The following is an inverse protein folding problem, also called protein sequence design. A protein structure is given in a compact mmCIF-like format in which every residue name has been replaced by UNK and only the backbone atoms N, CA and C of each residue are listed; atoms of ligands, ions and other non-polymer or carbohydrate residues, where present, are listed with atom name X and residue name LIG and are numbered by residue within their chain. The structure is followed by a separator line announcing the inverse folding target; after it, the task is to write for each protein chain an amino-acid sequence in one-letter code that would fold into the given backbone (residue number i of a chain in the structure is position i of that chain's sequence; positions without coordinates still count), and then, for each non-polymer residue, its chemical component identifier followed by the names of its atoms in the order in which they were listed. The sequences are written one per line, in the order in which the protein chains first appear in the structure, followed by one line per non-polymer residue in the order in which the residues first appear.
data_IF_499454988291
#
_entry.id   IF_499454988291
#
_cell.length_a   1.000
_cell.length_b   1.000
_cell.length_c   1.000
_cell.angle_alpha   90.00
_cell.angle_beta   90.00
_cell.angle_gamma   90.00
#
_symmetry.space_group_name_H-M   'P 1'
#
loop_
_entity.id
_entity.type
_entity.pdbx_description
1 polymer ?
#
# COMPACT_ATOMS: atom_id res chain seq x y z
N UNK A 1 -1.40 22.19 12.51
CA UNK A 1 0.06 21.56 11.60
C UNK A 1 -0.35 21.63 10.15
N UNK A 2 0.36 22.30 9.67
CA UNK A 2 0.27 22.10 8.14
C UNK A 2 0.98 20.75 7.46
N UNK A 3 0.09 19.97 6.92
CA UNK A 3 0.65 18.66 6.00
C UNK A 3 1.69 19.64 4.90
N UNK A 4 2.66 19.42 4.60
CA UNK A 4 3.48 19.64 3.93
C UNK A 4 3.20 18.69 2.77
N UNK A 5 2.66 19.09 1.90
CA UNK A 5 2.54 18.27 0.44
C UNK A 5 3.83 17.69 0.14
N UNK A 6 3.84 16.37 0.33
CA UNK A 6 5.29 15.97 0.00
C UNK A 6 5.22 16.25 -1.77
N UNK A 7 6.43 16.61 -1.91
CA UNK A 7 6.69 16.29 -3.86
C UNK A 7 6.87 14.83 -4.27
N UNK A 8 5.12 14.50 -4.37
CA UNK A 8 5.36 13.15 -4.58
C UNK A 8 5.67 13.19 -6.08
N UNK A 9 6.73 12.66 -7.08
CA UNK A 9 6.52 12.04 -8.25
C UNK A 9 5.78 11.55 -8.73
N UNK A 10 5.60 11.38 -9.95
CA UNK A 10 4.77 10.72 -10.66
C UNK A 10 4.40 9.52 -10.45
N UNK A 11 3.39 8.88 -10.71
CA UNK A 11 3.03 7.56 -10.24
C UNK A 11 4.01 6.27 -11.00
N UNK A 12 4.45 5.37 -10.44
CA UNK A 12 5.45 4.34 -10.87
C UNK A 12 4.58 3.40 -11.14
N UNK A 13 3.45 2.94 -10.46
CA UNK A 13 2.59 1.86 -10.48
C UNK A 13 1.19 2.10 -10.28
N UNK A 14 -0.18 1.90 -10.47
CA UNK A 14 -1.60 1.92 -9.78
C UNK A 14 -1.91 0.72 -9.96
N UNK A 15 -2.30 0.16 -8.73
CA UNK A 15 -3.04 -1.06 -8.64
C UNK A 15 -4.55 -0.80 -7.76
N UNK A 16 -5.59 -1.71 -7.83
CA UNK A 16 -6.50 -1.64 -7.38
C UNK A 16 -6.96 -3.14 -6.18
N UNK A 17 -6.64 -3.17 -5.21
CA UNK A 17 -6.55 -4.26 -4.08
C UNK A 17 -7.94 -4.40 -3.89
N UNK A 18 -8.68 -5.29 -3.40
CA UNK A 18 -9.86 -5.66 -3.13
C UNK A 18 -9.70 -5.97 -1.82
N UNK A 19 -10.50 -5.25 -0.93
CA UNK A 19 -10.57 -5.75 1.09
C UNK A 19 -11.12 -6.77 0.69
N UNK A 20 -10.70 -7.51 2.07
CA UNK A 20 -10.79 -8.53 2.35
C UNK A 20 -12.37 -8.41 3.36
N UNK A 21 -13.17 -9.17 3.47
CA UNK A 21 -13.93 -9.41 4.70
C UNK A 21 -13.04 -9.64 6.28
N UNK A 22 -12.50 -10.53 6.12
CA UNK A 22 -11.66 -10.87 6.97
C UNK A 22 -10.54 -9.92 7.52
N UNK A 23 -10.18 -8.68 6.73
CA UNK A 23 -9.66 -7.47 7.24
C UNK A 23 -10.34 -6.08 8.08
N UNK A 24 -11.59 -6.45 8.23
CA UNK A 24 -12.68 -5.36 9.50
C UNK A 24 -11.62 -6.22 10.85
N UNK A 25 -12.09 -5.18 11.53
CA UNK A 25 -11.95 -5.03 12.87
C UNK A 25 -13.02 -5.22 13.97
N UNK A 26 -13.76 -5.12 14.88
CA UNK A 26 -14.96 -5.43 15.63
C UNK A 26 -16.06 -4.53 15.52
N UNK A 27 -15.66 -3.24 14.71
CA UNK A 27 -16.74 -1.72 14.74
C UNK A 27 -16.98 -1.85 12.91
N UNK A 28 -16.02 -3.34 11.99
CA UNK A 28 -16.78 -3.71 10.84
C UNK A 28 -16.03 -2.63 9.36
N UNK A 29 -14.87 -1.79 10.02
CA UNK A 29 -14.02 -0.86 9.53
C UNK A 29 -12.42 -1.89 9.05
N UNK A 30 -11.82 -1.87 8.51
CA UNK A 30 -10.32 -2.32 8.02
C UNK A 30 -9.27 -1.72 9.33
N UNK A 31 -8.85 -3.13 9.83
CA UNK A 31 -8.25 -2.55 10.91
C UNK A 31 -7.23 -1.64 10.59
N UNK A 32 -6.58 -1.14 11.78
CA UNK A 32 -5.64 -0.03 11.16
C UNK A 32 -4.22 -0.54 10.44
N UNK A 33 -3.89 -1.94 11.22
CA UNK A 33 -2.56 -2.33 10.89
C UNK A 33 -2.87 -3.01 9.44
N UNK A 34 -3.74 -3.62 8.69
CA UNK A 34 -4.17 -4.62 7.97
C UNK A 34 -4.43 -3.24 6.72
N UNK A 35 -4.60 -2.07 6.70
CA UNK A 35 -4.27 -0.84 5.74
C UNK A 35 -2.93 -0.89 4.82
N UNK A 36 -2.10 -1.36 6.09
CA UNK A 36 -0.60 -1.42 5.75
C UNK A 36 -0.29 -2.61 4.81
N UNK A 37 -1.12 -3.75 4.78
CA UNK A 37 -1.32 -4.98 4.16
C UNK A 37 -1.58 -4.68 2.52
N UNK A 38 -2.79 -3.99 2.46
CA UNK A 38 -3.15 -3.09 1.30
C UNK A 38 -2.09 -2.48 0.43
N UNK A 39 -1.16 -1.70 1.12
CA UNK A 39 0.09 -1.29 0.28
C UNK A 39 1.10 -2.57 0.50
N UNK A 40 1.23 -3.09 1.27
CA UNK A 40 2.26 -4.42 0.94
C UNK A 40 1.86 -5.10 -0.46
N UNK A 41 1.07 -5.47 -0.31
CA UNK A 41 0.26 -6.40 -1.81
C UNK A 41 0.58 -5.50 -2.86
N UNK A 42 0.25 -3.97 -2.39
CA UNK A 42 0.67 -3.90 -3.86
C UNK A 42 1.72 -3.09 -4.55
N UNK A 43 2.68 -2.83 -3.44
CA UNK A 43 4.33 -3.35 -3.60
C UNK A 43 4.91 -4.64 -4.50
N UNK A 44 4.40 -5.78 -3.52
CA UNK A 44 4.77 -7.01 -4.30
C UNK A 44 4.17 -7.42 -5.69
N UNK A 45 3.13 -6.84 -6.43
CA UNK A 45 2.57 -7.13 -7.21
C UNK A 45 3.48 -6.05 -7.86
N UNK A 46 4.15 -4.54 -7.73
CA UNK A 46 4.67 -3.98 -8.80
C UNK A 46 6.24 -4.81 -8.47
N UNK A 47 6.83 -5.24 -7.97
CA UNK A 47 7.80 -5.97 -7.81
C UNK A 47 7.24 -7.17 -8.88
N UNK A 48 6.66 -8.02 -8.65
CA UNK A 48 6.58 -9.09 -9.99
C UNK A 48 6.31 -8.35 -11.39
N UNK A 49 5.58 -7.12 -11.71
CA UNK A 49 5.86 -6.56 -12.69
C UNK A 49 7.29 -6.47 -13.22
N UNK A 50 8.12 -5.74 -12.11
CA UNK A 50 9.84 -5.48 -12.38
C UNK A 50 10.15 -6.64 -12.51
N UNK A 51 9.54 -8.49 -12.05
CA UNK A 51 10.25 -9.11 -12.52
C UNK A 51 11.62 -9.62 -11.55
N UNK A 52 11.51 -8.65 -10.61
CA UNK A 52 13.06 -8.57 -9.79
C UNK A 52 13.01 -9.94 -8.55
N UNK A 53 11.80 -10.62 -8.11
CA UNK A 53 11.48 -12.49 -7.27
C UNK A 53 12.44 -12.99 -7.92
N UNK A 54 12.45 -13.03 -9.48
CA UNK A 54 12.65 -14.17 -10.23
C UNK A 54 14.65 -13.71 -10.84
N UNK A 55 14.23 -12.73 -10.83
CA UNK A 55 15.55 -12.14 -11.89
C UNK A 55 16.62 -11.46 -11.06
N UNK A 56 16.28 -11.19 -9.86
CA UNK A 56 17.35 -10.22 -8.87
C UNK A 56 16.98 -10.63 -7.63
N UNK A 57 16.52 -11.67 -7.20
CA UNK A 57 16.21 -12.13 -5.29
C UNK A 57 16.88 -11.29 -4.13
N UNK A 58 18.28 -11.05 -4.75
CA UNK A 58 18.92 -9.72 -3.80
C UNK A 58 18.60 -8.47 -3.18
N UNK A 59 17.83 -8.25 -4.81
CA UNK A 59 17.92 -6.78 -4.68
C UNK A 59 15.93 -6.55 -4.14
N UNK A 60 15.55 -7.90 -3.46
CA UNK A 60 14.04 -7.78 -2.64
C UNK A 60 14.45 -6.65 -1.98
N UNK A 61 13.32 -5.88 -1.47
CA UNK A 61 13.39 -4.43 -0.43
C UNK A 61 13.21 -5.02 0.50
N UNK A 62 13.47 -4.48 1.27
CA UNK A 62 13.21 -4.17 3.10
C UNK A 62 12.90 -3.24 3.28
N UNK A 63 11.81 -3.01 4.18
CA UNK A 63 10.88 -1.98 4.69
C UNK A 63 11.55 -2.16 5.86
N UNK A 64 12.69 -0.54 6.15
CA UNK A 64 13.32 -0.23 7.24
C UNK A 64 12.20 0.55 8.57
N UNK A 65 11.43 1.84 7.58
CA UNK A 65 10.28 2.44 8.53
C UNK A 65 9.21 2.31 7.84
N UNK A 66 8.06 2.14 8.15
CA UNK A 66 6.59 2.81 7.38
C UNK A 66 5.86 3.69 8.40
N UNK A 67 5.05 4.62 7.75
CA UNK A 67 3.87 5.22 8.50
C UNK A 67 2.53 5.89 7.61
N UNK A 68 1.56 5.75 8.44
CA UNK A 68 0.04 5.50 7.94
C UNK A 68 -0.54 7.23 8.44
N UNK A 69 -1.18 7.61 7.50
CA UNK A 69 -2.28 8.69 8.23
C UNK A 69 -3.33 8.34 7.54
N UNK A 70 -4.41 8.18 8.18
CA UNK A 70 -5.63 7.83 8.22
C UNK A 70 -6.72 8.93 8.01
N UNK A 71 -7.19 9.19 6.90
CA UNK A 71 -8.30 10.23 6.43
C UNK A 71 -9.54 9.67 6.33
N UNK A 72 -10.16 8.71 6.01
CA UNK A 72 -11.50 7.88 6.14
C UNK A 72 -11.21 6.86 6.36
N UNK A 73 -12.18 5.93 7.08
CA UNK A 73 -12.69 4.82 7.64
C UNK A 73 -12.88 3.91 6.13
N UNK A 74 -12.26 3.07 5.96
CA UNK A 74 -12.49 1.90 4.53
C UNK A 74 -13.53 1.01 5.46
N UNK A 75 -14.32 0.53 4.20
CA UNK A 75 -15.21 -0.91 4.58
C UNK A 75 -15.22 -2.18 3.69
N UNK A 76 -16.18 -3.22 3.91
CA UNK A 76 -16.31 -3.94 3.08
C UNK A 76 -17.62 -3.96 2.55
N UNK A 77 -18.24 -4.57 1.09
CA UNK A 77 -17.03 -4.40 -0.18
C UNK A 77 -16.26 -3.30 -0.23
N UNK A 78 -15.10 -3.38 -0.73
CA UNK A 78 -14.47 -2.20 -0.94
C UNK A 78 -13.25 -2.61 -2.09
N UNK A 79 -13.18 -2.03 -3.32
CA UNK A 79 -11.78 -1.96 -3.83
C UNK A 79 -11.15 -0.30 -3.11
N UNK A 80 -9.58 -0.66 -3.28
CA UNK A 80 -8.48 0.52 -2.54
C UNK A 80 -7.63 0.23 -3.99
N UNK A 81 -8.06 1.56 -4.86
CA UNK A 81 -6.97 2.25 -5.47
C UNK A 81 -5.33 2.45 -5.03
N UNK A 82 -4.50 2.19 -5.21
CA UNK A 82 -3.06 2.23 -4.18
C UNK A 82 -2.26 2.99 -5.61
N UNK A 83 -2.38 3.60 -5.58
CA UNK A 83 -0.51 4.43 -6.20
C UNK A 83 0.88 4.45 -5.72
N UNK A 84 2.06 3.77 -5.97
CA UNK A 84 2.94 3.60 -5.97
C UNK A 84 3.97 4.85 -6.16
N UNK A 85 4.78 5.78 -5.38
CA UNK A 85 5.51 6.58 -6.13
C UNK A 85 6.96 6.56 -5.30
N UNK A 86 8.12 7.12 -5.89
CA UNK A 86 9.18 6.98 -5.42
C UNK A 86 9.23 8.78 -5.08
N UNK A 87 10.02 9.15 -4.40
CA UNK A 87 10.92 10.54 -3.85
C UNK A 87 12.13 10.14 -2.78
N UNK A 88 12.96 11.18 -2.51
CA UNK A 88 14.36 11.22 -2.49
C UNK A 88 14.54 11.34 -1.16
#
# INVERSE_FOLDING_TARGET
MQEKMLDIGPALHIIDVPVRWSDLDADGRVNNVLVLRLTEEARMQWVDVLGTSIEAPELMPVVKTVGCTFHSPIGYPATVRVALHCSE
#
